data_IF_634107510021
#
_entry.id   IF_634107510021
#
_cell.length_a   1.000
_cell.length_b   1.000
_cell.length_c   1.000
_cell.angle_alpha   90.00
_cell.angle_beta   90.00
_cell.angle_gamma   90.00
#
_symmetry.space_group_name_H-M   'P 1'
#
loop_
_entity.id
_entity.type
_entity.pdbx_description
1 polymer ?
#
# COMPACT_ATOMS: atom_id res chain seq x y z
N UNK A 1 -1.52 -8.92 -24.66
CA UNK A 1 -0.42 -9.18 -24.05
C UNK A 1 -1.34 -10.00 -22.41
N UNK A 2 -0.87 -10.46 -21.52
CA UNK A 2 -1.25 -10.94 -20.32
C UNK A 2 -0.44 -10.77 -19.10
N UNK A 3 -0.49 -10.43 -18.43
CA UNK A 3 0.03 -10.30 -17.03
C UNK A 3 0.38 -11.90 -16.79
N UNK A 4 -0.69 -13.31 -16.58
CA UNK A 4 -0.55 -14.26 -16.53
C UNK A 4 0.40 -14.93 -15.43
N UNK A 5 0.28 -14.28 -14.29
CA UNK A 5 0.76 -14.98 -12.85
C UNK A 5 2.10 -14.37 -12.82
N UNK A 6 2.13 -13.30 -13.71
CA UNK A 6 3.79 -12.98 -13.90
C UNK A 6 4.05 -11.62 -12.93
N UNK A 7 5.19 -10.63 -12.92
CA UNK A 7 5.09 -9.31 -11.88
C UNK A 7 4.51 -8.27 -12.48
N UNK A 8 3.55 -7.52 -12.31
CA UNK A 8 2.94 -6.12 -12.67
C UNK A 8 4.10 -5.71 -13.31
N UNK A 9 5.05 -5.39 -12.59
CA UNK A 9 6.51 -4.32 -13.38
C UNK A 9 6.75 -5.39 -14.62
N UNK A 10 6.60 -6.47 -14.65
CA UNK A 10 7.42 -6.98 -16.00
C UNK A 10 6.42 -6.76 -17.07
N UNK A 11 4.69 -6.96 -17.04
CA UNK A 11 3.86 -7.23 -17.83
C UNK A 11 3.84 -5.42 -18.56
N UNK A 12 3.71 -4.35 -17.58
CA UNK A 12 3.47 -2.93 -17.57
C UNK A 12 5.00 -2.26 -18.78
N UNK A 13 5.93 -2.98 -18.04
CA UNK A 13 7.62 -2.64 -18.98
C UNK A 13 7.08 -3.35 -20.24
N UNK A 14 6.79 -4.28 -20.46
CA UNK A 14 6.31 -5.21 -21.68
C UNK A 14 5.64 -4.60 -22.95
N UNK A 15 4.39 -3.57 -21.94
CA UNK A 15 3.70 -2.61 -22.51
C UNK A 15 3.89 -1.65 -23.26
N UNK A 16 4.97 -1.04 -22.04
CA UNK A 16 5.52 0.13 -22.92
C UNK A 16 6.73 0.24 -23.37
N UNK A 17 6.98 -0.92 -23.64
CA UNK A 17 8.18 -1.48 -24.83
C UNK A 17 7.29 -1.43 -26.46
N UNK A 18 6.35 -2.06 -26.12
CA UNK A 18 5.10 -2.47 -27.54
C UNK A 18 4.79 -0.63 -27.39
N UNK A 19 4.32 -0.13 -26.77
CA UNK A 19 3.46 1.59 -27.15
C UNK A 19 4.69 2.46 -27.91
N UNK A 20 6.06 2.39 -27.13
CA UNK A 20 7.17 3.00 -27.69
C UNK A 20 7.54 2.87 -28.93
N UNK A 21 7.20 1.62 -29.68
CA UNK A 21 7.39 0.83 -31.39
C UNK A 21 6.50 1.56 -31.84
N UNK A 22 5.02 1.39 -31.38
CA UNK A 22 4.27 1.56 -31.71
C UNK A 22 4.24 3.52 -32.28
N UNK A 23 4.23 3.95 -31.24
CA UNK A 23 4.57 5.92 -31.55
C UNK A 23 5.80 5.93 -32.37
N UNK A 24 6.60 4.82 -32.34
CA UNK A 24 7.80 5.36 -33.66
C UNK A 24 7.29 5.23 -34.79
N UNK A 25 6.40 4.00 -34.69
CA UNK A 25 6.22 3.66 -36.38
C UNK A 25 4.91 4.33 -36.69
N UNK A 26 3.69 4.92 -36.10
CA UNK A 26 2.79 5.75 -36.34
C UNK A 26 3.12 7.30 -35.77
N UNK A 27 3.97 8.20 -36.38
CA UNK A 27 3.81 9.24 -35.71
C UNK A 27 2.60 10.02 -35.69
N UNK A 28 2.15 11.10 -34.81
CA UNK A 28 0.81 11.83 -34.78
C UNK A 28 1.12 13.15 -35.61
N UNK A 29 0.18 12.68 -37.36
CA UNK A 29 0.43 14.27 -37.95
C UNK A 29 -0.84 15.44 -37.78
N UNK A 30 -1.07 15.42 -36.73
CA UNK A 30 -2.09 16.60 -36.45
C UNK A 30 -1.05 17.87 -36.39
N UNK A 31 -1.63 18.71 -36.33
CA UNK A 31 -0.77 20.45 -36.15
C UNK A 31 -1.74 21.40 -35.00
N UNK A 32 -3.35 20.96 -35.10
CA UNK A 32 -3.80 21.31 -34.26
C UNK A 32 -3.10 20.94 -33.10
N UNK A 33 -3.04 22.07 -31.59
CA UNK A 33 -2.70 21.43 -30.56
C UNK A 33 -3.72 21.02 -29.81
N UNK A 34 -5.50 21.87 -30.03
CA UNK A 34 -6.36 21.01 -29.52
C UNK A 34 -6.95 19.94 -29.55
N UNK A 35 -6.68 19.62 -30.61
CA UNK A 35 -6.94 17.95 -31.87
C UNK A 35 -5.66 16.72 -31.28
N UNK A 36 -4.45 17.71 -31.07
CA UNK A 36 -3.44 16.57 -30.47
C UNK A 36 -3.42 16.58 -28.86
N UNK A 37 -4.12 17.69 -27.97
CA UNK A 37 -4.60 17.24 -26.47
C UNK A 37 -5.15 16.03 -26.68
N UNK A 38 -6.22 16.08 -27.60
CA UNK A 38 -7.92 15.20 -27.14
C UNK A 38 -7.24 13.84 -27.76
N UNK A 39 -6.06 13.92 -28.92
CA UNK A 39 -5.85 12.88 -29.08
C UNK A 39 -5.21 12.06 -28.13
N UNK A 40 -3.83 12.50 -27.38
CA UNK A 40 -3.14 11.95 -26.57
C UNK A 40 -4.27 11.70 -25.32
N UNK A 41 -5.34 12.56 -24.78
CA UNK A 41 -5.81 11.84 -23.67
C UNK A 41 -6.93 10.19 -24.04
N UNK A 42 -7.46 10.56 -25.48
CA UNK A 42 -7.96 9.56 -25.62
C UNK A 42 -6.61 8.39 -25.82
N UNK A 43 -5.72 8.33 -26.55
CA UNK A 43 -4.46 7.40 -26.43
C UNK A 43 -4.17 7.36 -24.95
N UNK A 44 -4.25 7.79 -24.18
CA UNK A 44 -3.53 7.40 -22.90
C UNK A 44 -5.21 6.22 -22.41
N UNK A 45 -6.70 6.90 -22.80
CA UNK A 45 -7.41 6.46 -22.25
C UNK A 45 -7.23 4.49 -22.49
N UNK A 46 -7.25 4.87 -24.02
CA UNK A 46 -6.86 3.05 -24.48
C UNK A 46 -5.52 2.45 -23.99
N UNK A 47 -5.11 3.04 -23.55
CA UNK A 47 -3.40 2.31 -22.79
C UNK A 47 -4.09 1.82 -21.28
N UNK A 48 -4.74 2.54 -20.90
CA UNK A 48 -5.49 2.18 -19.41
C UNK A 48 -6.63 0.83 -19.38
N UNK A 49 -7.35 0.87 -20.99
CA UNK A 49 -7.87 -0.04 -20.81
C UNK A 49 -7.70 -1.06 -21.34
N UNK A 50 -6.34 -1.34 -22.45
CA UNK A 50 -5.72 -2.09 -22.60
C UNK A 50 -4.74 -2.95 -21.62
N UNK A 51 -4.26 -2.27 -20.38
CA UNK A 51 -3.14 -2.52 -19.06
C UNK A 51 -4.20 -2.95 -18.20
N UNK A 52 -5.68 -2.69 -17.94
CA UNK A 52 -6.76 -3.51 -17.13
C UNK A 52 -6.94 -4.92 -17.86
N UNK A 53 -7.22 -5.07 -18.73
CA UNK A 53 -7.92 -6.50 -19.77
C UNK A 53 -6.92 -7.33 -20.10
N UNK A 54 -5.09 -6.97 -19.63
CA UNK A 54 -4.38 -8.11 -19.16
C UNK A 54 -3.84 -8.30 -17.90
N UNK A 55 -4.61 -7.32 -16.95
CA UNK A 55 -4.15 -8.05 -15.53
C UNK A 55 -5.01 -9.17 -15.41
N UNK A 56 -4.39 -10.27 -14.30
CA UNK A 56 -4.89 -11.33 -13.34
C UNK A 56 -6.32 -10.91 -13.00
N UNK A 57 -7.30 -12.16 -12.70
CA UNK A 57 -8.44 -11.86 -12.25
C UNK A 57 -8.65 -11.62 -10.85
N UNK A 58 -7.31 -12.05 -9.99
CA UNK A 58 -7.22 -11.54 -9.13
C UNK A 58 -7.59 -9.89 -8.08
N UNK A 59 -6.82 -8.99 -8.76
CA UNK A 59 -7.02 -7.56 -9.40
C UNK A 59 -8.27 -7.17 -9.59
N UNK A 60 -9.47 -8.29 -10.11
CA UNK A 60 -10.48 -7.39 -10.47
C UNK A 60 -11.52 -5.74 -9.81
N UNK A 61 -11.07 -6.42 -8.29
CA UNK A 61 -11.77 -5.17 -7.48
C UNK A 61 -10.81 -3.91 -7.61
N UNK A 62 -9.41 -3.59 -7.99
CA UNK A 62 -8.66 -2.96 -8.14
C UNK A 62 -8.75 -2.40 -9.54
N UNK A 63 -9.33 -3.19 -10.43
CA UNK A 63 -9.35 -2.79 -11.93
C UNK A 63 -10.62 -2.17 -11.81
N UNK A 64 -11.70 -2.43 -10.92
CA UNK A 64 -12.99 -2.10 -10.68
C UNK A 64 -13.01 -0.03 -10.41
N UNK A 65 -12.24 -0.11 -9.54
CA UNK A 65 -11.61 0.95 -8.36
C UNK A 65 -10.92 2.13 -9.47
N UNK A 66 -10.04 1.33 -10.50
CA UNK A 66 -8.94 2.15 -11.51
C UNK A 66 -10.11 2.88 -12.28
N UNK A 67 -11.37 1.55 -12.91
CA UNK A 67 -12.00 2.64 -13.94
C UNK A 67 -13.34 3.52 -13.25
N UNK A 68 -13.11 3.95 -11.82
CA UNK A 68 -14.52 4.70 -11.12
C UNK A 68 -13.39 6.17 -10.82
N UNK A 69 -12.19 6.42 -11.07
CA UNK A 69 -11.05 7.51 -10.72
C UNK A 69 -11.79 8.53 -11.95
N UNK A 70 -12.09 9.66 -11.61
CA UNK A 70 -11.97 11.38 -12.15
C UNK A 70 -11.41 12.33 -10.97
N UNK A 71 -10.64 13.06 -12.25
CA UNK A 71 -10.28 12.31 -13.69
C UNK A 71 -10.10 11.10 -13.97
N UNK A 72 -10.49 10.29 -15.27
CA UNK A 72 -10.01 9.13 -15.59
C UNK A 72 -8.45 9.51 -16.03
N UNK A 73 -7.57 8.34 -15.11
CA UNK A 73 -6.21 8.29 -15.27
C UNK A 73 -5.48 7.94 -15.88
N UNK A 74 -3.95 8.27 -16.25
CA UNK A 74 -3.12 8.46 -17.09
C UNK A 74 -2.49 7.00 -17.06
N UNK A 75 -2.11 6.14 -17.94
CA UNK A 75 -1.75 4.86 -17.86
C UNK A 75 -0.59 4.40 -17.06
N UNK A 76 0.07 5.31 -16.51
CA UNK A 76 0.94 5.27 -15.51
C UNK A 76 0.65 5.63 -14.58
N UNK A 77 -0.56 6.42 -14.13
CA UNK A 77 -1.23 7.13 -12.48
C UNK A 77 -2.30 5.46 -12.75
N UNK A 78 -2.80 4.78 -13.42
CA UNK A 78 -3.76 3.52 -13.39
C UNK A 78 -2.46 2.36 -12.81
N UNK A 79 -1.29 1.97 -13.36
CA UNK A 79 -0.23 1.29 -12.67
C UNK A 79 0.39 1.70 -11.60
N UNK A 80 0.61 2.57 -11.37
CA UNK A 80 0.97 3.24 -9.79
C UNK A 80 -0.11 2.63 -8.68
N UNK A 81 -1.67 3.03 -9.04
CA UNK A 81 -2.70 2.62 -8.40
C UNK A 81 -2.54 1.12 -8.06
N UNK A 82 -2.45 0.57 -8.94
CA UNK A 82 -2.57 -1.58 -9.49
C UNK A 82 -1.53 -1.33 -8.71
N UNK A 83 -0.40 -1.38 -8.60
CA UNK A 83 0.97 -1.65 -8.20
C UNK A 83 0.97 -1.43 -6.86
N UNK A 84 0.59 -0.13 -6.31
CA UNK A 84 -0.02 -0.20 -4.88
C UNK A 84 -0.48 -0.62 -3.51
N UNK A 85 -2.07 -1.21 -4.79
CA UNK A 85 -2.35 -1.99 -4.07
C UNK A 85 -1.91 -3.22 -3.97
N UNK A 86 -1.71 -4.05 -5.24
CA UNK A 86 -0.88 -5.47 -5.06
C UNK A 86 -0.06 -6.03 -4.25
N UNK A 87 1.17 -4.66 -3.50
CA UNK A 87 2.08 -4.25 -2.56
C UNK A 87 1.05 -4.55 -1.40
N UNK A 88 0.37 -3.97 -1.13
CA UNK A 88 -0.78 -3.65 -0.11
C UNK A 88 -1.50 -4.71 0.23
N UNK A 89 -2.06 -5.75 -0.92
CA UNK A 89 -2.73 -6.80 -0.30
C UNK A 89 -2.06 -7.64 -0.74
N UNK A 90 -0.78 -8.05 -0.49
CA UNK A 90 0.49 -9.06 -0.71
C UNK A 90 1.05 -8.78 0.81
N UNK A 91 1.23 -7.56 1.52
CA UNK A 91 1.51 -7.29 3.37
C UNK A 91 0.43 -7.74 4.11
N UNK A 92 -0.87 -7.74 3.41
CA UNK A 92 -1.95 -8.16 4.32
C UNK A 92 -1.98 -9.40 4.44
N UNK A 93 -1.89 -10.25 3.62
CA UNK A 93 -2.28 -11.61 3.70
C UNK A 93 -1.02 -12.16 4.14
N UNK A 94 0.19 -12.15 4.08
CA UNK A 94 1.16 -12.20 4.53
C UNK A 94 1.46 -12.47 6.32
N UNK A 95 0.67 -11.07 6.80
CA UNK A 95 -0.06 -11.00 7.87
C UNK A 95 -0.79 -11.39 8.79
N UNK A 96 -1.83 -12.32 8.02
CA UNK A 96 -2.70 -13.12 8.13
C UNK A 96 -2.16 -14.26 9.26
N UNK A 97 -0.86 -14.97 8.62
CA UNK A 97 -0.38 -16.13 9.44
C UNK A 97 0.16 -15.68 10.97
N UNK A 98 0.09 -14.51 11.59
CA UNK A 98 0.30 -13.71 12.81
C UNK A 98 -1.22 -14.15 13.76
N UNK A 99 -1.34 -15.18 14.34
CA UNK A 99 -2.62 -15.62 15.22
C UNK A 99 -3.14 -14.00 15.69
N UNK A 100 -4.45 -13.62 15.98
CA UNK A 100 -5.12 -12.42 16.15
C UNK A 100 -4.27 -12.14 17.97
N UNK A 101 -3.41 -11.19 18.31
CA UNK A 101 -2.93 -11.06 19.43
C UNK A 101 -2.03 -10.66 19.80
N UNK A 102 -1.18 -10.34 19.26
CA UNK A 102 0.79 -9.68 19.80
C UNK A 102 0.60 -7.76 19.53
N UNK A 103 0.03 -7.46 20.20
CA UNK A 103 0.48 -6.03 20.07
C UNK A 103 1.98 -5.54 20.48
N UNK A 104 3.09 -4.97 19.27
CA UNK A 104 4.10 -4.41 19.05
C UNK A 104 4.26 -3.88 20.65
N UNK A 105 5.16 -4.56 21.94
CA UNK A 105 5.41 -3.60 22.71
C UNK A 105 6.97 -3.78 22.58
N UNK A 106 7.83 -2.49 22.61
CA UNK A 106 8.85 -2.07 22.19
C UNK A 106 9.82 -2.33 23.17
N UNK A 107 11.03 -3.18 22.84
CA UNK A 107 11.59 -4.00 24.63
C UNK A 107 12.98 -3.61 24.23
N UNK A 108 13.18 -3.17 25.74
CA UNK A 108 14.69 -2.72 26.13
C UNK A 108 14.45 -3.09 27.87
N UNK A 109 15.11 -3.61 28.44
CA UNK A 109 15.61 -4.62 28.72
C UNK A 109 15.49 -5.88 29.25
N UNK A 110 16.06 -7.44 29.26
CA UNK A 110 15.77 -8.13 30.10
C UNK A 110 17.13 -8.40 31.10
N UNK A 111 17.05 -9.23 32.02
CA UNK A 111 16.23 -10.26 33.02
C UNK A 111 16.74 -9.88 34.34
N UNK A 112 15.57 -10.41 35.16
CA UNK A 112 15.83 -11.80 36.58
C UNK A 112 15.30 -11.86 36.85
N UNK A 113 14.27 -13.62 37.37
CA UNK A 113 13.27 -14.02 37.80
C UNK A 113 12.89 -13.28 39.22
N UNK A 114 12.19 -14.16 40.23
CA UNK A 114 10.91 -13.87 40.96
C UNK A 114 10.91 -13.33 42.23
N UNK A 115 10.51 -12.90 42.63
CA UNK A 115 9.38 -12.73 44.42
C UNK A 115 8.48 -12.14 44.19
N UNK A 116 7.35 -13.17 45.16
CA UNK A 116 6.47 -13.22 46.15
C UNK A 116 6.07 -11.69 46.58
N UNK A 117 4.96 -11.18 46.13
CA UNK A 117 4.21 -10.35 47.20
C UNK A 117 4.54 -10.51 49.00
N UNK A 118 4.99 -9.34 49.06
CA UNK A 118 4.45 -9.32 50.42
C UNK A 118 3.56 -8.05 50.83
N UNK A 119 2.56 -8.92 51.29
CA UNK A 119 1.28 -7.46 52.25
C UNK A 119 1.82 -6.96 53.10
N UNK A 120 1.93 -5.37 52.68
CA UNK A 120 2.81 -5.05 54.16
C UNK A 120 1.38 -3.95 54.26
N UNK A 121 1.15 -4.32 55.62
CA UNK A 121 0.01 -3.36 56.24
C UNK A 121 0.95 -1.87 56.53
N UNK A 122 1.00 -0.89 56.02
CA UNK A 122 1.99 0.27 56.00
C UNK A 122 1.17 1.53 56.68
N UNK A 123 1.74 1.58 58.13
CA UNK A 123 1.07 2.57 58.70
C UNK A 123 1.18 4.30 57.82
N UNK A 124 0.16 4.95 57.95
CA UNK A 124 0.32 6.16 57.18
C UNK A 124 1.10 7.34 57.77
N UNK A 125 1.81 7.73 56.54
CA UNK A 125 2.27 9.10 57.21
C UNK A 125 1.40 10.24 57.69
N UNK A 126 2.25 10.85 58.95
CA UNK A 126 1.44 11.78 59.64
C UNK A 126 1.27 13.24 58.82
N UNK A 127 2.34 13.36 57.87
CA UNK A 127 2.58 14.48 57.26
C UNK A 127 1.98 15.23 55.86
N UNK A 128 1.19 13.78 54.96
CA UNK A 128 0.92 13.81 53.97
C UNK A 128 -0.36 12.98 53.60
N UNK A 129 -0.92 12.23 54.53
CA UNK A 129 -1.66 11.19 54.59
C UNK A 129 -1.30 9.58 53.62
N UNK A 130 -0.47 9.33 53.31
CA UNK A 130 0.08 8.57 52.12
C UNK A 130 0.73 7.21 52.99
N UNK A 131 0.20 6.00 52.91
CA UNK A 131 0.83 4.64 53.61
C UNK A 131 2.14 4.26 52.91
N UNK A 132 2.95 5.22 52.03
CA UNK A 132 3.93 4.70 51.13
C UNK A 132 5.62 5.13 51.45
N UNK A 133 5.67 5.88 52.54
CA UNK A 133 6.65 6.28 53.17
C UNK A 133 6.53 7.00 54.63
N UNK A 134 7.93 7.27 55.01
CA UNK A 134 8.17 7.68 56.58
C UNK A 134 9.05 9.01 56.31
N UNK A 135 8.16 10.04 56.80
CA UNK A 135 9.20 11.67 56.47
C UNK A 135 10.04 11.43 56.40
N UNK A 136 11.32 11.89 55.28
CA UNK A 136 12.74 12.33 54.63
C UNK A 136 12.61 13.33 55.60
N UNK A 137 13.46 13.76 56.10
CA UNK A 137 13.98 15.21 56.79
C UNK A 137 14.78 15.99 55.80
#
# INVERSE_FOLDING_TARGET
MKQAGGSIEKYYNDLQGLWREIDFRCPNLMKCARDIQKYNSTLQEDRVYVFLDGLDDRLDKIRSDVLQLQPFPTVEQAYAHVRREDIRQAVMTSSSDIAPGVVMASKGLKPSKPKSKPQYNGTKCTHCGNIKHTRET
#
